data_IF_834922502336
#
_entry.id   IF_834922502336
#
_cell.length_a   1.000
_cell.length_b   1.000
_cell.length_c   1.000
_cell.angle_alpha   90.00
_cell.angle_beta   90.00
_cell.angle_gamma   90.00
#
_symmetry.space_group_name_H-M   'P 1'
#
loop_
_entity.id
_entity.type
_entity.pdbx_description
1 polymer ?
#
# COMPACT_ATOMS: atom_id res chain seq x y z
N UNK A 1 18.06 12.28 17.87
CA UNK A 1 18.33 12.98 17.09
C UNK A 1 17.43 13.22 16.45
N UNK A 2 16.03 14.28 16.49
CA UNK A 2 14.55 14.43 15.82
C UNK A 2 15.14 15.16 14.70
N UNK A 3 14.99 14.33 13.72
CA UNK A 3 14.64 14.19 12.24
C UNK A 3 14.15 15.52 11.92
N UNK A 4 14.81 16.42 11.05
CA UNK A 4 14.42 17.98 10.94
C UNK A 4 13.19 17.58 9.96
N UNK A 5 11.75 17.81 10.44
CA UNK A 5 10.94 17.99 9.04
C UNK A 5 10.60 18.94 8.15
N UNK A 6 10.49 18.54 7.23
CA UNK A 6 10.36 19.49 5.90
C UNK A 6 9.32 20.82 6.51
N UNK A 7 9.83 22.02 6.10
CA UNK A 7 9.59 23.03 6.06
C UNK A 7 7.89 23.01 5.95
N UNK A 8 7.20 22.64 4.81
CA UNK A 8 6.42 22.24 4.26
C UNK A 8 5.89 20.96 3.40
N UNK A 9 5.04 20.36 2.57
CA UNK A 9 4.39 19.25 2.55
C UNK A 9 4.35 18.45 3.63
N UNK A 10 4.84 16.76 3.24
CA UNK A 10 4.02 15.99 3.83
C UNK A 10 4.97 14.96 4.80
N UNK A 11 5.43 14.47 5.96
CA UNK A 11 6.32 13.59 6.40
C UNK A 11 5.70 12.19 6.87
N UNK A 12 5.98 10.75 6.72
CA UNK A 12 5.87 9.39 6.89
C UNK A 12 6.22 9.28 8.00
N UNK A 13 6.27 9.07 9.85
CA UNK A 13 7.16 8.78 10.50
C UNK A 13 6.47 8.13 10.90
N UNK A 14 7.73 7.01 11.50
CA UNK A 14 7.69 5.74 12.21
C UNK A 14 7.05 6.00 13.61
N UNK A 15 6.16 5.40 14.34
CA UNK A 15 5.75 6.05 15.48
C UNK A 15 7.04 4.92 16.54
N UNK A 16 7.49 3.80 15.99
CA UNK A 16 8.13 3.24 16.95
C UNK A 16 9.53 3.54 17.89
N UNK A 17 10.07 4.65 16.76
CA UNK A 17 11.62 5.31 17.22
C UNK A 17 11.62 6.76 16.07
N UNK A 18 10.69 7.48 16.00
CA UNK A 18 10.38 8.80 15.11
C UNK A 18 11.15 9.00 14.35
N UNK A 19 11.45 7.79 13.38
CA UNK A 19 11.83 8.21 12.19
C UNK A 19 11.45 8.24 11.38
N UNK A 20 11.35 9.51 10.25
CA UNK A 20 10.95 9.90 9.28
C UNK A 20 11.25 9.16 8.07
N UNK A 21 10.46 8.35 7.53
CA UNK A 21 10.55 7.09 6.28
C UNK A 21 10.56 7.54 5.22
N UNK A 22 9.70 8.54 4.85
CA UNK A 22 9.31 9.02 3.46
C UNK A 22 9.21 10.58 3.87
N UNK A 23 9.49 11.27 2.64
CA UNK A 23 8.89 12.66 2.71
C UNK A 23 8.10 13.33 1.22
N UNK A 24 6.97 13.72 1.15
CA UNK A 24 6.37 14.48 -0.28
C UNK A 24 6.18 15.57 -0.39
N UNK A 25 6.07 16.23 -1.43
CA UNK A 25 6.26 17.40 -1.92
C UNK A 25 4.61 17.54 -1.50
N UNK A 26 3.59 16.77 -2.37
CA UNK A 26 2.25 16.62 -2.15
C UNK A 26 2.27 15.51 -2.11
N UNK A 27 0.85 15.63 -1.54
CA UNK A 27 0.59 13.53 -0.73
C UNK A 27 -0.91 13.80 -1.63
N UNK A 28 -0.66 12.47 -2.31
CA UNK A 28 -2.03 12.39 -3.43
C UNK A 28 -3.57 12.21 -2.34
N UNK A 29 -4.91 12.93 -2.76
CA UNK A 29 -5.72 12.62 -2.41
C UNK A 29 -6.61 11.30 -2.91
N UNK A 30 -6.49 10.42 -1.99
CA UNK A 30 -7.28 9.42 -2.57
C UNK A 30 -8.09 8.51 -0.91
N UNK A 31 -9.30 7.84 -1.08
CA UNK A 31 -9.78 7.24 -0.14
C UNK A 31 -8.83 5.43 -0.01
N UNK A 32 -8.76 4.99 -1.23
CA UNK A 32 -7.57 4.25 -1.20
C UNK A 32 -6.42 3.89 -1.83
N UNK A 33 -5.45 3.36 -1.61
CA UNK A 33 -3.72 3.37 -2.48
C UNK A 33 -3.47 1.99 -2.19
N UNK A 34 -2.74 1.28 -3.66
CA UNK A 34 -1.77 0.52 -3.55
C UNK A 34 -0.21 0.91 -3.16
N UNK A 35 0.47 0.97 -2.02
CA UNK A 35 1.36 0.99 -1.58
C UNK A 35 2.41 0.39 -2.37
N UNK A 36 3.66 0.92 -3.32
CA UNK A 36 5.04 -0.18 -3.36
C UNK A 36 5.98 0.52 -2.97
N UNK A 37 7.08 -0.36 -2.85
CA UNK A 37 8.15 0.12 -2.45
C UNK A 37 9.60 -0.83 -3.26
N UNK A 38 10.31 0.02 -3.80
CA UNK A 38 11.55 -0.19 -4.54
C UNK A 38 13.10 0.19 -3.94
N UNK A 39 13.38 -0.26 -3.10
CA UNK A 39 14.70 0.12 -2.63
C UNK A 39 14.37 1.05 -1.83
N UNK A 40 14.63 2.47 -1.66
CA UNK A 40 14.43 3.75 -0.80
C UNK A 40 13.33 4.80 -1.63
N UNK A 41 12.89 3.89 -3.02
CA UNK A 41 11.58 4.59 -3.48
C UNK A 41 9.85 4.02 -3.04
N UNK A 42 9.25 4.81 -2.96
CA UNK A 42 8.42 4.83 -2.67
C UNK A 42 7.01 5.04 -3.37
N UNK A 43 6.08 4.80 -4.55
CA UNK A 43 5.20 5.01 -5.40
C UNK A 43 3.86 4.34 -4.72
N UNK A 44 2.57 5.55 -4.97
CA UNK A 44 0.96 4.98 -4.40
C UNK A 44 0.20 5.18 -5.96
N UNK A 45 -0.12 3.87 -5.97
CA UNK A 45 -0.93 4.24 -6.93
C UNK A 45 -2.42 4.01 -6.41
N UNK A 46 -3.47 5.16 -7.11
CA UNK A 46 -4.95 5.66 -6.77
C UNK A 46 -5.77 4.26 -6.70
N UNK A 47 -6.18 3.83 -6.35
CA UNK A 47 -7.57 2.60 -5.98
C UNK A 47 -8.83 2.84 -6.35
N UNK A 48 -9.37 2.78 -7.67
CA UNK A 48 -10.79 2.43 -7.45
C UNK A 48 -11.78 1.84 -6.29
N UNK A 49 -12.79 2.48 -5.85
CA UNK A 49 -13.87 2.16 -4.94
C UNK A 49 -14.16 0.57 -5.40
N UNK A 50 -14.21 0.13 -6.32
CA UNK A 50 -14.42 -1.29 -6.48
C UNK A 50 -13.21 -2.32 -6.71
N UNK A 51 -12.30 -1.66 -6.71
CA UNK A 51 -11.19 -1.91 -7.44
C UNK A 51 -10.64 -3.77 -6.30
N UNK A 52 -10.20 -4.76 -6.72
CA UNK A 52 -10.13 -5.91 -5.64
C UNK A 52 -8.82 -5.71 -6.11
N UNK A 53 -7.72 -6.26 -4.95
CA UNK A 53 -6.51 -6.41 -5.22
C UNK A 53 -6.30 -7.84 -4.95
N UNK A 54 -5.85 -8.68 -5.68
CA UNK A 54 -5.86 -10.30 -5.74
C UNK A 54 -4.64 -10.39 -5.58
N UNK A 55 -4.73 -11.62 -4.56
CA UNK A 55 -3.00 -12.42 -4.63
C UNK A 55 -3.30 -13.45 -6.34
N UNK A 56 -2.34 -14.34 -6.66
CA UNK A 56 -2.36 -14.78 -7.48
C UNK A 56 -3.56 -16.11 -7.08
N UNK A 57 -3.51 -16.43 -6.11
CA UNK A 57 -4.37 -17.23 -5.54
C UNK A 57 -6.00 -16.95 -5.54
N UNK A 58 -5.98 -15.70 -5.84
CA UNK A 58 -7.62 -14.63 -5.19
C UNK A 58 -8.46 -15.57 -6.13
N UNK A 59 -8.13 -16.21 -7.44
CA UNK A 59 -9.71 -16.55 -7.96
C UNK A 59 -9.61 -18.02 -7.46
N UNK A 60 -8.59 -19.10 -6.89
CA UNK A 60 -8.38 -20.23 -6.40
C UNK A 60 -9.50 -19.71 -5.19
N UNK A 61 -9.02 -18.73 -3.96
CA UNK A 61 -10.06 -18.50 -2.83
C UNK A 61 -11.12 -18.64 -3.23
N UNK A 62 -11.38 -17.43 -4.27
CA UNK A 62 -13.24 -17.05 -4.40
C UNK A 62 -13.70 -18.49 -4.66
N UNK A 63 -13.68 -19.60 -5.94
CA UNK A 63 -14.19 -20.32 -5.88
C UNK A 63 -14.42 -21.49 -5.25
N UNK A 64 -13.33 -21.76 -4.37
CA UNK A 64 -13.36 -22.69 -2.98
C UNK A 64 -14.72 -21.65 -2.06
N UNK A 65 -14.74 -20.70 -1.51
CA UNK A 65 -15.61 -20.08 -1.18
C UNK A 65 -17.47 -20.04 -1.48
N UNK A 66 -17.22 -20.88 -2.64
CA UNK A 66 -18.17 -20.87 -3.57
C UNK A 66 -18.59 -22.18 -3.66
N UNK A 67 -17.82 -23.15 -2.45
CA UNK A 67 -17.98 -24.67 -2.51
C UNK A 67 -17.02 -25.88 -3.61
N UNK A 68 -16.71 -24.90 -4.72
CA UNK A 68 -15.90 -25.61 -5.48
C UNK A 68 -14.43 -26.09 -5.17
N UNK A 69 -14.00 -27.36 -5.38
CA UNK A 69 -12.88 -28.31 -5.11
C UNK A 69 -11.88 -28.13 -6.20
N UNK A 70 -11.17 -27.01 -6.26
CA UNK A 70 -9.72 -26.69 -7.16
C UNK A 70 -9.21 -27.93 -7.11
N UNK A 71 -9.09 -28.69 -8.48
CA UNK A 71 -7.89 -29.72 -8.42
C UNK A 71 -6.77 -29.22 -9.27
N UNK A 72 -6.07 -29.62 -8.60
CA UNK A 72 -4.50 -29.44 -9.15
C UNK A 72 -4.33 -30.75 -10.26
N UNK A 73 -3.68 -30.02 -11.38
CA UNK A 73 -3.35 -30.17 -12.81
C UNK A 73 -2.15 -30.63 -12.41
#
# INVERSE_FOLDING_TARGET
MAAKLPAAGYAVVRCSDEVVVATFHDFPDFDRALTYRKGDEISFMPLKSDEIIGTPTLVTQMLERAGYRVSQV
#
